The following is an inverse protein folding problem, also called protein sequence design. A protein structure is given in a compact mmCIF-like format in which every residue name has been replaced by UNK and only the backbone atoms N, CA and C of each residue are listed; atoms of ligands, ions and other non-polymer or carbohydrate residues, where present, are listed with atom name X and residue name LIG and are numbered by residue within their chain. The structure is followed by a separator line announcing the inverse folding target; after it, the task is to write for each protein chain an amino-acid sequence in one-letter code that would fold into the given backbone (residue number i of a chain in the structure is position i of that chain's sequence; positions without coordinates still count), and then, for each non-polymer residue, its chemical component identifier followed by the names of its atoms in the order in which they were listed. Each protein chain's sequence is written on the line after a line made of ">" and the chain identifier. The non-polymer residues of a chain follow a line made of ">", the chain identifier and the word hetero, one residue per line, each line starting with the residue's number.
data_IF_389946091721
#
_entry.id   IF_389946091721
#
_cell.length_a   1.000
_cell.length_b   1.000
_cell.length_c   1.000
_cell.angle_alpha   90.00
_cell.angle_beta   90.00
_cell.angle_gamma   90.00
#
_symmetry.space_group_name_H-M   'P 1'
#
loop_
_entity.id
_entity.type
_entity.pdbx_description
1 polymer ?
#
# COMPACT_ATOMS: atom_id res chain seq x y z
N UNK A 1 -13.83 15.02 26.45
CA UNK A 1 -14.69 13.73 26.06
C UNK A 1 -14.54 12.80 24.79
N UNK A 2 -15.41 13.81 23.93
CA UNK A 2 -16.08 12.97 22.15
C UNK A 2 -14.23 12.77 21.85
N UNK A 3 -13.80 13.71 21.34
CA UNK A 3 -12.91 13.49 20.76
C UNK A 3 -11.79 12.39 21.05
N UNK A 4 -11.34 12.36 22.69
CA UNK A 4 -10.95 11.27 23.14
C UNK A 4 -11.49 9.74 22.59
N UNK A 5 -12.48 9.16 23.05
CA UNK A 5 -13.72 8.52 22.45
C UNK A 5 -13.42 8.37 20.94
N UNK A 6 -13.67 9.39 19.87
CA UNK A 6 -13.27 8.96 18.26
C UNK A 6 -11.84 8.44 17.98
N UNK A 7 -10.61 9.08 19.09
CA UNK A 7 -9.37 8.54 18.90
C UNK A 7 -9.27 7.00 19.11
N UNK A 8 -9.97 6.68 20.11
CA UNK A 8 -10.23 5.37 20.45
C UNK A 8 -10.73 4.43 19.62
N UNK A 9 -11.85 4.86 18.92
CA UNK A 9 -12.41 3.91 17.86
C UNK A 9 -11.97 3.87 16.80
N UNK A 10 -10.85 4.93 16.25
CA UNK A 10 -9.97 4.85 15.49
C UNK A 10 -9.21 4.13 15.25
N UNK A 11 -8.40 4.26 16.41
CA UNK A 11 -7.32 2.72 17.04
C UNK A 11 -7.83 1.24 17.00
N UNK A 12 -9.10 1.21 17.21
CA UNK A 12 -10.02 0.06 17.10
C UNK A 12 -10.29 -0.57 15.35
N UNK A 13 -10.74 0.42 15.13
CA UNK A 13 -11.09 0.25 13.83
C UNK A 13 -9.80 0.02 12.90
N UNK A 14 -8.84 0.77 12.36
CA UNK A 14 -7.62 0.11 12.33
C UNK A 14 -7.17 -1.50 13.22
N UNK A 15 -6.73 -1.86 14.22
CA UNK A 15 -7.01 -3.12 14.14
C UNK A 15 -7.70 -3.97 14.25
N UNK A 16 -8.82 -3.63 14.36
CA UNK A 16 -10.10 -4.64 13.43
C UNK A 16 -9.51 -4.69 11.32
N UNK A 17 -8.80 -3.51 10.63
CA UNK A 17 -8.60 -4.05 9.58
C UNK A 17 -7.30 -4.64 9.39
N UNK A 18 -6.25 -4.64 10.22
CA UNK A 18 -4.85 -5.27 10.21
C UNK A 18 -5.85 -6.90 10.43
N UNK A 19 -6.38 -7.26 11.55
CA UNK A 19 -6.38 -8.52 11.67
C UNK A 19 -7.41 -9.28 10.98
N UNK A 20 -8.26 -8.35 10.65
CA UNK A 20 -9.38 -9.14 9.47
C UNK A 20 -8.35 -9.12 7.81
N UNK A 21 -6.90 -8.24 7.31
CA UNK A 21 -6.51 -8.52 6.54
C UNK A 21 -6.01 -9.65 6.36
N UNK A 22 -4.79 -9.83 7.78
CA UNK A 22 -4.24 -11.12 7.91
C UNK A 22 -4.91 -12.35 7.83
N UNK A 23 -6.38 -12.32 8.50
CA UNK A 23 -6.84 -13.23 8.15
C UNK A 23 -7.31 -13.84 7.00
N UNK A 24 -7.66 -13.20 5.97
CA UNK A 24 -8.35 -12.85 4.82
C UNK A 24 -6.95 -13.25 4.06
N UNK A 25 -5.55 -12.93 4.01
CA UNK A 25 -4.29 -13.13 3.21
C UNK A 25 -4.36 -14.38 4.00
N UNK A 26 -4.65 -15.02 4.79
CA UNK A 26 -4.35 -16.57 5.24
C UNK A 26 -5.15 -17.11 4.75
N UNK A 27 -6.37 -17.18 4.40
CA UNK A 27 -8.02 -17.30 3.63
C UNK A 27 -8.01 -17.48 2.63
N UNK A 28 -6.96 -16.79 1.59
CA UNK A 28 -6.96 -16.39 0.18
C UNK A 28 -6.24 -17.70 -0.25
N UNK A 29 -4.90 -18.09 0.40
CA UNK A 29 -3.51 -18.31 0.10
C UNK A 29 -4.01 -20.06 0.53
N UNK A 30 -4.85 -20.49 1.09
CA UNK A 30 -5.21 -21.84 1.06
C UNK A 30 -6.37 -21.68 0.58
N UNK A 31 -7.46 -21.12 -0.13
CA UNK A 31 -7.92 -21.01 -1.31
C UNK A 31 -7.35 -21.38 -2.30
N UNK A 32 -6.23 -20.61 -2.90
CA UNK A 32 -5.29 -20.56 -3.84
C UNK A 32 -4.90 -22.58 -4.16
N UNK A 33 -4.28 -22.88 -2.77
CA UNK A 33 -4.02 -23.91 -2.84
C UNK A 33 -5.27 -24.87 -3.45
N UNK A 34 -6.62 -25.11 -2.87
CA UNK A 34 -7.59 -25.82 -3.03
C UNK A 34 -8.26 -25.58 -3.93
N UNK A 35 -8.07 -24.55 -4.69
CA UNK A 35 -8.21 -24.71 -6.02
C UNK A 35 -7.45 -25.15 -7.66
N UNK A 36 -5.88 -25.55 -6.88
CA UNK A 36 -5.55 -26.11 -7.65
C UNK A 36 -4.33 -25.13 -8.28
N UNK A 37 -4.58 -23.72 -7.94
CA UNK A 37 -3.59 -22.89 -8.75
C UNK A 37 -2.28 -22.93 -8.27
N UNK A 38 -1.72 -22.72 -9.40
CA UNK A 38 0.16 -22.81 -9.16
C UNK A 38 1.04 -22.05 -8.19
N UNK A 39 1.63 -22.96 -7.48
CA UNK A 39 1.51 -21.97 -6.27
C UNK A 39 2.27 -20.69 -6.27
N UNK A 40 3.23 -20.10 -7.76
CA UNK A 40 3.50 -19.39 -7.59
C UNK A 40 2.45 -18.21 -8.06
N UNK A 41 1.04 -18.52 -8.91
CA UNK A 41 0.22 -17.56 -8.75
C UNK A 41 -0.55 -17.47 -7.61
N UNK A 42 -0.50 -18.36 -6.92
CA UNK A 42 -0.72 -18.41 -5.31
C UNK A 42 -0.02 -17.32 -4.56
N UNK A 43 1.28 -17.31 -4.45
CA UNK A 43 1.95 -16.93 -3.15
C UNK A 43 2.58 -15.56 -3.91
N UNK A 44 2.27 -14.89 -5.45
CA UNK A 44 2.44 -14.06 -6.09
C UNK A 44 1.04 -12.90 -6.42
N UNK A 45 0.37 -13.73 -6.86
CA UNK A 45 -0.84 -12.87 -7.23
C UNK A 45 -1.74 -12.71 -5.99
N UNK A 46 -2.76 -13.65 -5.52
CA UNK A 46 -3.64 -13.96 -4.43
C UNK A 46 -2.86 -13.22 -3.17
N UNK A 47 -1.71 -13.66 -2.68
CA UNK A 47 -0.91 -12.89 -1.66
C UNK A 47 -1.32 -11.48 -1.88
N UNK A 48 -0.67 -11.11 -3.34
CA UNK A 48 -0.26 -9.59 -3.12
C UNK A 48 -1.90 -8.80 -3.36
N UNK A 49 -3.19 -9.44 -3.68
CA UNK A 49 -4.47 -9.02 -3.81
C UNK A 49 -4.49 -9.15 -2.22
N UNK A 50 -4.57 -10.01 -1.63
CA UNK A 50 -5.33 -10.31 -0.06
C UNK A 50 -4.50 -8.95 0.79
N UNK A 51 -2.77 -8.61 0.63
CA UNK A 51 -2.31 -7.47 1.52
C UNK A 51 -2.60 -6.36 1.12
N UNK A 52 -3.14 -6.23 -0.24
CA UNK A 52 -3.14 -4.65 -0.93
C UNK A 52 -4.94 -4.43 -0.71
N UNK A 53 -5.92 -5.81 0.31
CA UNK A 53 -7.29 -5.38 0.23
C UNK A 53 -7.59 -3.95 1.11
N UNK A 54 -6.48 -3.54 1.89
CA UNK A 54 -6.68 -2.56 2.91
C UNK A 54 -6.77 -1.29 2.16
N UNK A 55 -5.41 -0.75 1.47
CA UNK A 55 -5.26 -0.03 1.00
C UNK A 55 -5.99 0.13 -0.95
N UNK A 56 -7.26 -0.68 -0.61
CA UNK A 56 -8.49 -0.57 -1.63
C UNK A 56 -9.53 -0.46 -1.12
N UNK A 57 -9.79 -1.25 -0.07
CA UNK A 57 -11.03 -1.17 0.59
C UNK A 57 -11.35 0.23 1.38
N UNK A 58 -10.25 0.27 1.91
CA UNK A 58 -10.80 2.05 2.74
C UNK A 58 -11.17 2.81 1.60
N UNK A 59 -10.12 3.55 0.69
CA UNK A 59 -10.25 4.55 -0.54
C UNK A 59 -12.34 4.25 -1.14
N UNK A 60 -12.02 3.00 -0.81
CA UNK A 60 -13.93 2.53 -1.99
C UNK A 60 -14.79 2.89 -0.84
N UNK A 61 -14.41 2.86 0.82
CA UNK A 61 -15.39 2.75 1.60
C UNK A 61 -15.64 4.49 1.75
N UNK A 62 -14.46 5.06 1.98
CA UNK A 62 -14.51 6.36 2.42
C UNK A 62 -15.43 7.43 1.00
N UNK A 63 -14.92 6.90 -0.64
CA UNK A 63 -15.56 7.36 -1.93
C UNK A 63 -17.08 6.96 -1.47
N UNK A 64 -17.38 5.59 -1.32
CA UNK A 64 -18.94 5.68 -1.74
C UNK A 64 -19.88 5.42 -0.37
N UNK A 65 -19.24 5.51 0.75
CA UNK A 65 -20.05 5.10 1.90
C UNK A 65 -19.77 6.39 3.31
N UNK A 66 -18.50 7.39 2.70
CA UNK A 66 -18.34 8.86 3.09
C UNK A 66 -19.41 9.83 2.64
N UNK A 67 -19.32 10.66 3.84
CA UNK A 67 -20.28 11.85 3.76
C UNK A 67 -19.85 12.52 2.04
N UNK A 68 -20.39 13.44 1.09
CA UNK A 68 -19.95 13.41 0.16
C UNK A 68 -18.47 14.51 0.15
N UNK A 69 -18.24 15.25 1.04
CA UNK A 69 -17.45 16.00 0.52
C UNK A 69 -15.64 15.31 1.29
N UNK A 70 -16.20 14.99 2.28
CA UNK A 70 -15.00 14.15 3.50
C UNK A 70 -14.49 12.68 2.84
N UNK A 71 -15.78 12.29 2.59
CA UNK A 71 -15.15 10.43 1.55
C UNK A 71 -14.69 10.78 0.65
N UNK A 72 -14.54 11.78 -0.16
CA UNK A 72 -13.60 11.81 -1.48
C UNK A 72 -12.21 12.55 -1.11
N UNK A 73 -12.47 13.20 -0.33
CA UNK A 73 -10.70 13.63 0.70
C UNK A 73 -10.20 12.70 1.13
N UNK A 74 -10.83 11.87 2.11
CA UNK A 74 -10.08 10.62 2.88
C UNK A 74 -10.11 9.48 1.79
N UNK A 75 -10.58 9.29 0.73
CA UNK A 75 -10.21 8.17 -0.62
C UNK A 75 -9.04 8.56 -1.04
N UNK A 76 -9.10 10.04 -1.36
CA UNK A 76 -7.82 10.48 -2.14
C UNK A 76 -6.72 10.74 -1.31
N UNK A 77 -6.78 11.55 -0.22
CA UNK A 77 -5.52 11.22 1.16
C UNK A 77 -5.10 9.64 1.07
N UNK A 78 -5.61 8.60 0.98
CA UNK A 78 -5.51 7.58 1.01
C UNK A 78 -4.89 6.39 0.17
N UNK A 79 -5.67 7.13 -1.12
CA UNK A 79 -4.79 6.56 -2.27
C UNK A 79 -3.41 6.94 -2.18
N UNK A 80 -2.84 8.19 -2.21
CA UNK A 80 -1.99 9.32 -2.17
C UNK A 80 -0.84 8.55 -1.65
N UNK A 81 -1.30 8.76 -0.07
CA UNK A 81 -0.48 8.66 1.16
C UNK A 81 -0.12 7.48 1.10
N UNK A 82 -0.08 6.55 0.62
CA UNK A 82 -0.32 4.93 0.35
C UNK A 82 1.84 4.72 -0.21
N UNK A 83 1.78 5.14 -1.54
CA UNK A 83 2.48 5.01 -2.19
C UNK A 83 3.49 6.74 -1.88
N UNK A 84 3.35 7.35 -1.09
CA UNK A 84 3.92 8.40 -0.59
C UNK A 84 4.93 7.80 0.68
N UNK A 85 4.63 7.28 1.74
CA UNK A 85 5.07 6.53 2.52
C UNK A 85 6.04 5.28 2.61
N UNK A 86 5.37 4.69 1.52
CA UNK A 86 6.54 3.27 1.14
C UNK A 86 7.46 3.82 0.22
N UNK A 87 7.77 4.65 -0.73
CA UNK A 87 8.78 6.02 -1.11
C UNK A 87 9.89 6.39 -0.08
N UNK A 88 8.93 7.04 1.18
CA UNK A 88 9.29 7.66 2.19
C UNK A 88 10.07 6.70 3.16
N UNK A 89 9.04 6.97 4.23
CA UNK A 89 8.44 6.12 5.47
C UNK A 89 9.28 4.84 5.96
N UNK A 90 9.03 4.49 4.68
CA UNK A 90 9.01 2.66 5.05
C UNK A 90 10.68 2.52 4.62
N UNK A 91 11.36 3.27 3.49
CA UNK A 91 12.42 3.12 3.41
C UNK A 91 13.70 3.35 4.35
N UNK A 92 13.25 4.54 5.06
CA UNK A 92 13.51 5.07 6.12
C UNK A 92 13.82 3.77 7.66
N UNK A 93 12.86 3.65 7.89
CA UNK A 93 12.39 2.42 8.40
C UNK A 93 13.56 1.30 8.36
N UNK A 94 13.19 0.85 7.53
CA UNK A 94 14.31 -0.09 6.69
C UNK A 94 15.95 -0.04 6.24
N UNK A 95 15.88 1.40 6.26
CA UNK A 95 17.58 2.12 6.35
C UNK A 95 18.19 1.76 7.72
N UNK A 96 16.69 2.28 8.63
CA UNK A 96 17.44 2.08 10.01
C UNK A 96 18.02 0.64 10.18
N UNK A 97 16.87 0.25 9.40
CA UNK A 97 17.46 -1.66 10.07
C UNK A 97 18.45 -2.07 9.52
N UNK A 98 18.94 -1.44 8.24
CA UNK A 98 20.45 -2.24 7.65
C UNK A 98 21.39 -1.48 8.05
N UNK A 99 21.50 0.08 8.77
CA UNK A 99 22.68 0.70 9.45
C UNK A 99 22.64 0.06 10.56
N UNK A 100 21.71 -0.20 11.57
CA UNK A 100 22.03 -1.42 12.47
C UNK A 100 22.45 -2.98 12.47
N UNK A 101 21.70 -3.56 11.36
CA UNK A 101 22.37 -4.73 11.38
C UNK A 101 24.34 -4.26 10.84
N UNK A 102 24.52 -3.47 10.18
CA UNK A 102 25.51 -3.28 9.52
C UNK A 102 26.62 -2.73 11.05
N UNK A 103 26.32 -1.94 11.99
CA UNK A 103 26.89 -1.17 12.96
C UNK A 103 26.90 -3.01 14.27
N UNK A 104 26.44 -4.09 13.67
CA UNK A 104 26.72 -5.29 14.49
C UNK A 104 26.99 -6.52 13.28
N UNK A 105 27.47 -6.22 12.91
CA UNK A 105 29.00 -6.85 12.08
C UNK A 105 27.49 -7.80 11.38
N UNK A 106 26.27 -8.00 11.52
CA UNK A 106 26.03 -9.31 10.54
C UNK A 106 26.01 -9.00 8.78
N UNK A 107 25.90 -7.94 8.39
CA UNK A 107 25.77 -7.94 7.06
C UNK A 107 26.66 -6.28 6.40
N UNK A 108 26.47 -5.98 5.03
CA UNK A 108 27.47 -4.97 4.74
C UNK A 108 26.20 -3.65 4.62
N UNK A 109 26.89 -2.69 4.25
CA UNK A 109 26.60 -1.21 4.33
C UNK A 109 25.03 -0.74 3.52
N UNK A 110 25.11 -1.89 2.57
CA UNK A 110 24.42 -1.81 1.37
C UNK A 110 23.13 -3.19 0.65
N UNK A 111 22.29 -2.86 0.84
CA UNK A 111 21.16 -3.67 -0.11
C UNK A 111 21.76 -4.46 -1.47
N UNK A 112 21.95 -5.76 -1.23
CA UNK A 112 22.30 -6.74 -2.42
C UNK A 112 20.92 -6.48 -3.20
N UNK A 113 20.33 -6.03 -4.05
CA UNK A 113 18.96 -6.00 -4.81
C UNK A 113 19.14 -6.79 -6.31
N UNK A 114 18.27 -7.81 -6.29
CA UNK A 114 18.42 -8.03 -7.72
C UNK A 114 17.98 -6.60 -8.72
N UNK A 115 18.95 -6.45 -9.55
CA UNK A 115 18.74 -5.28 -10.34
C UNK A 115 17.91 -4.96 -11.61
N UNK A 116 17.44 -5.83 -12.13
CA UNK A 116 16.15 -6.36 -13.14
C UNK A 116 15.21 -5.56 -12.29
N UNK A 117 14.49 -6.42 -11.27
CA UNK A 117 13.25 -6.63 -10.96
C UNK A 117 13.11 -5.36 -9.96
N UNK A 118 14.47 -4.61 -9.17
CA UNK A 118 14.32 -3.52 -8.62
C UNK A 118 14.34 -2.25 -9.65
N UNK A 119 15.45 -2.21 -11.04
CA UNK A 119 15.00 -1.05 -11.69
C UNK A 119 13.34 -0.86 -12.82
N UNK A 120 12.57 -2.55 -12.98
CA UNK A 120 11.45 -2.60 -13.35
C UNK A 120 10.76 -2.08 -12.70
N UNK A 121 10.61 -2.45 -11.31
CA UNK A 121 9.93 -1.97 -9.88
C UNK A 121 9.53 -0.32 -10.40
N UNK A 122 10.69 -0.14 -10.36
CA UNK A 122 10.92 1.86 -9.83
C UNK A 122 10.50 2.38 -11.38
N UNK A 123 10.79 1.97 -12.43
CA UNK A 123 10.49 2.35 -13.70
C UNK A 123 8.82 2.52 -13.76
N UNK A 124 7.92 0.76 -13.80
CA UNK A 124 6.55 1.43 -13.57
C UNK A 124 6.19 1.88 -12.96
N UNK A 125 6.44 2.20 -11.67
CA UNK A 125 5.98 2.93 -10.39
C UNK A 125 5.96 5.12 -10.99
N UNK A 126 7.11 5.32 -11.14
CA UNK A 126 7.62 6.52 -11.76
C UNK A 126 6.58 6.69 -13.06
N UNK A 127 6.88 5.90 -13.74
CA UNK A 127 5.92 6.30 -15.67
C UNK A 127 4.16 6.30 -15.31
N UNK A 128 3.83 5.55 -14.33
CA UNK A 128 2.22 5.08 -13.94
C UNK A 128 2.18 6.42 -12.71
N UNK A 129 2.65 6.43 -12.06
CA UNK A 129 2.45 7.79 -10.79
C UNK A 129 2.61 9.31 -11.40
N UNK A 130 3.31 9.50 -12.45
CA UNK A 130 3.77 10.41 -13.41
C UNK A 130 2.52 10.65 -13.96
N UNK A 131 1.60 9.55 -14.80
CA UNK A 131 0.20 9.53 -15.38
C UNK A 131 -0.88 10.49 -14.40
N UNK A 132 -0.44 9.95 -13.03
CA UNK A 132 -1.88 10.51 -12.01
C UNK A 132 -1.20 11.89 -11.85
N UNK A 133 0.30 12.02 -11.58
CA UNK A 133 0.43 13.45 -11.45
C UNK A 133 -0.34 14.48 -12.61
N UNK A 134 -0.21 13.60 -13.67
CA UNK A 134 -0.36 14.71 -15.13
C UNK A 134 -1.92 14.70 -15.60
N UNK A 135 -3.08 13.86 -14.73
CA UNK A 135 -4.48 13.67 -14.16
C UNK A 135 -4.59 14.70 -13.08
N UNK A 136 -4.03 14.76 -12.16
CA UNK A 136 -4.30 16.17 -11.14
C UNK A 136 -3.82 16.93 -11.44
N UNK A 137 -2.67 17.60 -12.34
CA UNK A 137 -2.30 18.73 -13.38
C UNK A 137 -3.93 19.59 -14.29
N UNK A 138 -3.71 17.96 -14.73
CA UNK A 138 -5.00 18.46 -15.42
C UNK A 138 -6.62 18.73 -14.80
N UNK A 139 -6.93 18.27 -13.83
CA UNK A 139 -8.06 18.77 -12.62
C UNK A 139 -7.91 20.40 -12.42
N UNK A 140 -6.50 20.80 -12.09
CA UNK A 140 -6.95 22.51 -11.98
C UNK A 140 -7.42 23.29 -13.18
N UNK A 141 -7.47 22.62 -14.48
CA UNK A 141 -8.22 23.21 -15.49
C UNK A 141 -10.13 23.21 -15.25
N UNK A 142 -10.38 23.71 -14.93
CA UNK A 142 -11.92 23.58 -14.63
C UNK A 142 -13.07 23.72 -16.50
N UNK A 143 -12.10 24.53 -17.36
CA UNK A 143 -13.15 24.52 -18.68
C UNK A 143 -13.07 23.33 -19.43
N UNK A 144 -12.02 22.16 -19.06
CA UNK A 144 -12.06 20.97 -19.87
C UNK A 144 -12.70 19.50 -19.00
N UNK A 145 -13.86 19.25 -20.03
CA UNK A 145 -14.52 18.09 -19.27
C UNK A 145 -13.65 16.84 -19.45
N UNK A 146 -12.87 16.34 -18.22
CA UNK A 146 -11.88 15.62 -17.95
C UNK A 146 -12.90 14.08 -18.25
N UNK A 147 -13.87 13.83 -18.35
CA UNK A 147 -14.57 12.76 -17.53
C UNK A 147 -14.05 10.99 -18.79
N UNK A 148 -14.17 11.44 -19.88
CA UNK A 148 -13.37 10.81 -21.11
C UNK A 148 -11.80 10.27 -20.52
N UNK A 149 -11.12 11.49 -20.50
CA UNK A 149 -9.71 11.70 -20.16
C UNK A 149 -9.54 10.44 -18.69
N UNK A 150 -9.88 11.17 -17.82
CA UNK A 150 -9.94 9.98 -16.54
C UNK A 150 -10.27 8.82 -16.64
N UNK A 151 -11.08 8.42 -17.79
CA UNK A 151 -11.34 6.76 -18.26
C UNK A 151 -10.41 6.00 -18.66
N UNK A 152 -9.78 7.23 -19.74
CA UNK A 152 -8.76 6.82 -20.85
C UNK A 152 -7.32 6.33 -19.86
N UNK A 153 -7.09 6.89 -18.61
CA UNK A 153 -5.72 7.14 -17.84
C UNK A 153 -6.22 6.67 -16.71
N UNK A 154 -7.35 5.91 -16.58
CA UNK A 154 -7.43 4.54 -15.37
C UNK A 154 -7.78 3.55 -16.00
N UNK A 155 -7.77 3.24 -17.45
CA UNK A 155 -7.70 2.20 -18.43
C UNK A 155 -6.54 1.69 -18.63
N UNK A 156 -5.63 3.03 -19.15
CA UNK A 156 -4.60 2.81 -19.31
C UNK A 156 -3.62 2.37 -17.65
N UNK A 157 -3.84 2.43 -16.91
CA UNK A 157 -3.26 2.12 -15.53
C UNK A 157 -3.61 0.70 -15.26
N UNK A 158 -4.52 0.45 -15.26
CA UNK A 158 -5.25 -0.87 -15.15
C UNK A 158 -4.18 -2.02 -15.98
N UNK A 159 -4.41 -1.42 -17.45
CA UNK A 159 -3.60 -2.07 -18.41
C UNK A 159 -2.18 -2.23 -18.40
N UNK A 160 -1.21 -1.17 -18.05
CA UNK A 160 -0.25 -1.08 -17.49
C UNK A 160 0.25 -2.00 -15.84
N UNK A 161 -0.68 -1.51 -15.36
CA UNK A 161 -0.61 -3.16 -14.14
C UNK A 161 -0.63 -4.45 -14.54
N UNK A 162 -1.70 -4.57 -15.14
CA UNK A 162 -1.85 -6.04 -15.76
C UNK A 162 -0.52 -6.27 -16.34
N UNK A 163 -0.07 -5.55 -17.64
CA UNK A 163 0.84 -6.20 -18.20
C UNK A 163 2.62 -6.07 -17.07
N UNK A 164 2.83 -5.46 -16.39
CA UNK A 164 3.71 -5.82 -15.22
C UNK A 164 3.36 -6.95 -14.75
N UNK A 165 1.93 -7.30 -13.99
CA UNK A 165 1.74 -8.51 -13.41
C UNK A 165 2.52 -10.05 -14.33
N UNK A 166 2.17 -9.85 -15.24
CA UNK A 166 2.23 -10.95 -16.24
C UNK A 166 3.39 -11.10 -16.41
N UNK A 167 4.12 -10.27 -16.78
CA UNK A 167 5.84 -10.00 -16.63
C UNK A 167 6.40 -10.47 -15.62
N UNK A 168 5.85 -9.55 -14.46
CA UNK A 168 6.56 -10.57 -13.16
C UNK A 168 6.38 -11.79 -13.18
N UNK A 169 5.23 -12.64 -12.96
CA UNK A 169 4.72 -13.76 -12.83
C UNK A 169 5.99 -14.94 -14.22
N UNK A 170 5.69 -14.10 -15.13
CA UNK A 170 6.71 -15.08 -15.94
C UNK A 170 8.18 -15.08 -15.98
N UNK A 171 8.25 -13.87 -15.29
CA UNK A 171 9.88 -13.79 -14.65
C UNK A 171 10.41 -14.65 -13.21
N UNK A 172 9.10 -15.11 -12.10
CA UNK A 172 9.46 -15.87 -11.31
C UNK A 172 9.18 -17.57 -11.88
N UNK A 173 8.62 -17.51 -12.71
CA UNK A 173 8.47 -19.15 -13.12
C UNK A 173 9.74 -20.08 -13.92
N UNK A 174 10.72 -18.90 -13.47
CA UNK A 174 12.08 -19.25 -14.60
C UNK A 174 12.79 -19.93 -13.22
N UNK A 175 12.58 -19.18 -11.72
CA UNK A 175 13.39 -19.73 -10.74
C UNK A 175 12.41 -20.77 -10.23
N UNK A 176 12.82 -22.48 -9.68
CA UNK A 176 12.97 -23.34 -9.19
C UNK A 176 12.61 -22.59 -7.66
N UNK A 177 10.86 -22.94 -7.41
CA UNK A 177 10.16 -22.69 -6.31
C UNK A 177 11.27 -23.77 -4.91
N UNK A 178 11.64 -22.88 -3.56
CA UNK A 178 11.79 -23.81 -2.63
C UNK A 178 10.92 -23.56 -1.71
N UNK A 179 10.12 -24.46 -1.06
CA UNK A 179 8.94 -24.80 -0.34
C UNK A 179 8.63 -24.09 0.51
N UNK A 180 7.22 -22.87 -0.16
CA UNK A 180 6.33 -22.43 0.84
C UNK A 180 5.64 -23.42 1.70
N UNK A 181 6.03 -23.33 2.97
CA UNK A 181 5.00 -24.23 3.78
C UNK A 181 3.95 -23.26 4.14
N UNK A 182 2.54 -22.96 3.52
CA UNK A 182 1.61 -21.58 4.07
C UNK A 182 1.60 -22.05 5.25
N UNK A 183 1.35 -20.87 6.46
CA UNK A 183 0.59 -20.52 8.18
C UNK A 183 -0.43 -21.99 7.87
N UNK A 184 -0.83 -22.43 8.80
CA UNK A 184 -2.07 -23.14 9.12
C UNK A 184 -3.03 -22.45 9.46
N UNK A 185 -4.21 -22.62 8.43
CA UNK A 185 -5.49 -21.84 8.78
C UNK A 185 -6.36 -21.43 9.69
N UNK A 186 -6.06 -20.43 10.03
CA UNK A 186 -6.24 -19.54 11.43
C UNK A 186 -8.14 -19.86 12.30
N UNK A 187 -8.70 -20.17 11.42
CA UNK A 187 -10.22 -20.90 12.13
C UNK A 187 -10.01 -22.32 12.07
N UNK A 188 -9.19 -23.03 11.46
CA UNK A 188 -9.19 -24.72 11.71
C UNK A 188 -8.28 -24.90 13.33
N UNK A 189 -7.20 -23.72 13.28
CA UNK A 189 -6.83 -23.23 14.61
C UNK A 189 -7.07 -23.52 16.14
N UNK A 190 -8.58 -22.11 15.90
CA UNK A 190 -9.25 -21.78 16.98
C UNK A 190 -10.44 -23.18 16.90
N UNK A 191 -11.00 -23.45 16.24
CA UNK A 191 -11.99 -24.57 16.28
C UNK A 191 -11.61 -26.24 15.75
N UNK A 192 -10.34 -26.44 15.79
CA UNK A 192 -9.68 -27.59 15.94
C UNK A 192 -9.50 -28.46 15.29
N UNK A 193 -9.77 -28.29 13.77
CA UNK A 193 -10.27 -28.82 12.72
C UNK A 193 -8.95 -28.58 11.42
N UNK A 194 -8.54 -29.64 10.37
CA UNK A 194 -7.81 -29.30 9.50
C UNK A 194 -8.11 -29.22 8.14
N UNK A 195 -7.38 -28.35 7.65
CA UNK A 195 -7.39 -27.59 6.16
C UNK A 195 -7.68 -28.55 5.14
N UNK A 196 -7.01 -30.13 5.88
CA UNK A 196 -6.77 -31.05 4.47
C UNK A 196 -8.28 -31.55 3.96
N UNK A 197 -8.91 -31.70 5.17
CA UNK A 197 -10.23 -32.75 5.23
C UNK A 197 -11.40 -31.96 3.83
N UNK A 198 -10.98 -32.82 3.27
CA UNK A 198 -12.16 -33.11 2.19
C UNK A 198 -13.04 -31.72 2.06
N UNK A 199 -14.66 -31.54 1.96
CA UNK A 199 -15.71 -30.72 1.40
C UNK A 199 -15.18 -29.56 2.25
N UNK A 200 -15.43 -30.17 4.02
CA UNK A 200 -15.30 -29.51 4.91
C UNK A 200 -14.26 -28.06 5.42
N UNK A 201 -13.15 -28.73 4.64
CA UNK A 201 -11.96 -27.77 4.70
C UNK A 201 -12.17 -26.84 3.80
N UNK A 202 -12.89 -26.95 2.25
CA UNK A 202 -13.30 -25.87 1.48
C UNK A 202 -14.32 -25.05 2.31
N UNK A 203 -14.90 -25.43 2.82
CA UNK A 203 -16.19 -24.15 3.32
C UNK A 203 -15.51 -23.40 4.34
N UNK A 204 -14.79 -24.36 5.39
CA UNK A 204 -13.87 -23.10 6.36
C UNK A 204 -12.72 -22.28 5.89
N UNK A 205 -12.72 -22.30 4.74
CA UNK A 205 -11.56 -21.87 3.96
C UNK A 205 -12.59 -20.20 3.49
N UNK A 206 -13.60 -20.71 2.95
CA UNK A 206 -14.49 -19.77 1.95
C UNK A 206 -15.64 -18.83 3.46
N UNK A 207 -15.61 -19.47 4.22
CA UNK A 207 -16.32 -18.50 5.86
C UNK A 207 -15.24 -17.57 6.46
N UNK A 208 -14.08 -17.93 5.97
CA UNK A 208 -13.06 -17.20 6.95
C UNK A 208 -12.51 -16.18 5.78
N UNK A 209 -12.50 -16.34 5.17
CA UNK A 209 -12.48 -15.04 3.58
C UNK A 209 -13.47 -14.30 4.09
N UNK A 210 -14.90 -14.83 3.77
CA UNK A 210 -15.80 -14.03 4.03
C UNK A 210 -16.07 -13.21 5.00
N UNK A 211 -15.52 -14.03 5.85
CA UNK A 211 -15.64 -13.44 7.33
C UNK A 211 -14.69 -12.30 7.43
N UNK A 212 -13.59 -12.37 7.27
CA UNK A 212 -12.35 -11.58 7.10
C UNK A 212 -12.45 -10.23 6.07
N UNK A 213 -13.35 -10.31 5.20
CA UNK A 213 -13.83 -9.40 4.00
C UNK A 213 -14.83 -8.62 4.93
N UNK A 214 -15.90 -8.79 5.41
CA UNK A 214 -17.05 -8.32 6.12
C UNK A 214 -15.92 -7.25 7.07
N UNK A 215 -14.98 -8.09 7.77
CA UNK A 215 -14.28 -7.38 9.23
C UNK A 215 -13.76 -6.27 8.63
N UNK A 216 -12.87 -6.50 7.22
CA UNK A 216 -12.30 -5.01 6.53
C UNK A 216 -13.34 -3.97 6.11
N UNK A 217 -14.67 -4.32 5.92
CA UNK A 217 -15.58 -3.64 5.42
C UNK A 217 -15.86 -2.48 6.77
N UNK A 218 -16.27 -3.41 7.13
CA UNK A 218 -16.98 -3.00 8.69
C UNK A 218 -15.90 -1.81 9.44
N UNK A 219 -14.30 -2.78 9.56
CA UNK A 219 -13.60 -1.87 9.86
C UNK A 219 -12.80 -0.67 9.00
N UNK A 220 -12.88 -0.47 7.68
CA UNK A 220 -12.78 0.23 6.80
C UNK A 220 -14.21 1.53 6.84
N UNK A 221 -15.00 1.38 7.41
CA UNK A 221 -16.35 2.45 7.77
C UNK A 221 -16.33 2.47 8.70
N UNK A 222 -15.76 2.42 9.94
CA UNK A 222 -15.77 2.99 11.39
C UNK A 222 -14.50 3.55 11.15
N UNK A 223 -13.25 3.62 10.17
CA UNK A 223 -12.42 4.50 10.19
C UNK A 223 -12.40 5.84 9.30
N UNK A 224 -12.98 5.98 8.71
CA UNK A 224 -14.07 6.60 7.63
C UNK A 224 -14.40 7.41 8.41
N UNK A 225 -15.57 7.18 9.29
CA UNK A 225 -15.78 7.47 10.16
C UNK A 225 -15.53 8.58 11.31
N UNK A 226 -14.68 7.80 11.75
CA UNK A 226 -13.80 7.96 12.59
C UNK A 226 -12.84 9.41 12.39
N UNK A 227 -11.85 9.28 11.15
CA UNK A 227 -11.45 10.44 10.50
C UNK A 227 -12.08 11.89 10.54
N UNK A 228 -12.90 11.63 9.75
CA UNK A 228 -14.57 12.52 9.74
C UNK A 228 -14.05 13.45 11.19
N UNK A 229 -14.75 12.94 11.91
CA UNK A 229 -14.90 12.82 13.78
C UNK A 229 -13.52 13.74 14.08
N UNK A 230 -12.18 12.82 14.20
CA UNK A 230 -11.50 13.67 14.19
C UNK A 230 -10.98 14.86 13.40
N UNK A 231 -11.21 14.92 12.27
CA UNK A 231 -10.70 16.23 11.35
C UNK A 231 -11.71 17.22 11.63
N UNK A 232 -13.18 17.06 12.18
CA UNK A 232 -13.97 18.37 12.49
C UNK A 232 -13.25 18.55 13.94
N UNK A 233 -12.93 17.88 15.09
CA UNK A 233 -12.28 18.18 15.91
C UNK A 233 -11.38 18.83 16.29
N UNK A 234 -10.27 18.81 15.50
CA UNK A 234 -9.04 19.22 15.83
C UNK A 234 -8.66 20.82 14.67
N UNK A 235 -9.82 20.56 13.86
CA UNK A 235 -9.60 21.37 12.57
C UNK A 235 -8.48 21.04 11.58
N UNK A 236 -8.21 19.90 11.58
CA UNK A 236 -7.21 19.47 10.03
C UNK A 236 -8.03 18.79 9.45
N UNK A 237 -8.00 19.14 7.77
CA UNK A 237 -8.76 18.30 6.58
C UNK A 237 -8.39 17.32 6.53
N UNK A 238 -9.82 16.12 6.32
CA UNK A 238 -9.72 14.74 6.59
C UNK A 238 -9.02 13.99 5.76
N UNK A 239 -8.28 14.65 4.75
CA UNK A 239 -7.45 14.26 3.43
C UNK A 239 -6.25 14.27 4.24
N UNK A 240 -5.72 15.33 4.85
CA UNK A 240 -4.65 15.08 5.61
C UNK A 240 -4.26 14.16 5.96
N UNK A 241 -5.35 14.05 7.40
CA UNK A 241 -5.30 12.98 8.33
C UNK A 241 -5.09 11.55 7.79
N UNK A 242 -6.09 10.85 6.79
CA UNK A 242 -6.41 10.09 5.58
C UNK A 242 -4.73 10.02 5.17
N UNK A 243 -4.25 10.72 4.76
CA UNK A 243 -2.77 10.62 3.87
C UNK A 243 -1.64 10.44 4.92
N UNK A 244 -2.00 10.35 5.96
CA UNK A 244 -1.28 10.36 7.14
C UNK A 244 -1.58 9.07 7.81
N UNK A 245 -2.34 9.10 8.39
CA UNK A 245 -2.63 7.51 9.49
C UNK A 245 -3.42 6.48 8.21
N UNK A 246 -3.86 6.52 7.45
CA UNK A 246 -4.17 5.17 6.81
C UNK A 246 -3.11 4.41 6.29
N UNK A 247 -2.24 5.33 5.63
CA UNK A 247 -0.90 4.16 5.11
C UNK A 247 -0.37 3.39 6.37
N UNK A 248 -0.29 4.46 7.00
CA UNK A 248 0.95 4.10 8.41
C UNK A 248 0.36 2.72 8.97
N UNK A 249 -0.94 2.41 9.28
CA UNK A 249 -2.01 1.57 9.69
C UNK A 249 -2.39 0.18 8.67
N UNK A 250 -2.40 0.61 7.58
CA UNK A 250 -2.11 -0.92 7.21
C UNK A 250 -1.29 -0.87 6.16
N UNK A 251 -0.17 -0.15 6.02
CA UNK A 251 1.03 -0.67 5.29
C UNK A 251 1.99 -0.91 6.38
N UNK A 252 2.61 -0.26 7.38
CA UNK A 252 3.63 -0.56 8.38
C UNK A 252 3.77 -2.03 8.57
N UNK A 253 2.22 -2.60 9.56
CA UNK A 253 2.60 -3.95 9.38
C UNK A 253 3.26 -4.66 8.75
N UNK A 254 2.91 -4.72 7.30
CA UNK A 254 3.12 -5.78 6.38
C UNK A 254 4.97 -4.98 6.25
N UNK A 255 5.38 -3.84 6.04
CA UNK A 255 6.94 -3.73 6.42
C UNK A 255 7.55 -4.09 7.03
N UNK A 256 6.85 -4.00 8.44
CA UNK A 256 7.39 -4.98 9.62
C UNK A 256 8.79 -6.62 8.85
N UNK A 257 7.98 -7.13 7.73
CA UNK A 257 8.56 -8.42 7.27
C UNK A 257 9.83 -7.88 6.54
N UNK A 258 9.71 -6.95 5.59
CA UNK A 258 10.90 -6.15 5.25
C UNK A 258 11.82 -5.29 5.57
N UNK A 259 11.43 -5.04 6.88
CA UNK A 259 12.46 -4.91 7.70
C UNK A 259 13.22 -6.29 8.47
N UNK A 260 12.86 -7.56 8.32
CA UNK A 260 12.61 -8.62 9.38
C UNK A 260 13.75 -8.89 8.04
N UNK A 261 13.17 -9.17 7.09
CA UNK A 261 13.98 -9.24 5.81
C UNK A 261 15.41 -8.68 5.28
N UNK A 262 15.28 -7.40 5.48
CA UNK A 262 17.08 -6.34 5.59
C UNK A 262 17.28 -6.86 6.52
N UNK A 263 17.09 -7.19 7.90
CA UNK A 263 17.85 -7.79 9.02
C UNK A 263 18.95 -9.04 8.60
N UNK A 264 17.98 -10.02 8.32
CA UNK A 264 18.39 -11.42 7.74
C UNK A 264 19.25 -11.19 6.74
N UNK A 265 19.33 -10.46 5.59
CA UNK A 265 20.06 -10.14 4.59
C UNK A 265 19.51 -10.22 3.67
N UNK A 266 18.61 -10.66 3.48
CA UNK A 266 16.84 -11.24 2.70
C UNK A 266 16.42 -9.78 1.85
N UNK A 267 17.61 -8.88 0.92
CA UNK A 267 17.30 -7.81 0.79
C UNK A 267 16.61 -7.88 -0.80
N UNK A 268 16.24 -8.71 -1.35
CA UNK A 268 15.75 -8.64 -2.40
C UNK A 268 14.29 -9.06 -2.37
N UNK A 269 13.93 -9.65 -1.24
CA UNK A 269 12.47 -9.87 -1.11
C UNK A 269 11.86 -8.58 0.14
N UNK A 270 12.77 -7.50 0.62
CA UNK A 270 12.61 -6.96 1.54
C UNK A 270 12.23 -5.39 0.58
N UNK A 271 13.13 -5.55 -0.79
CA UNK A 271 12.97 -4.35 -1.41
C UNK A 271 11.50 -4.48 -1.98
N UNK A 272 11.47 -5.46 -2.85
CA UNK A 272 10.40 -6.05 -3.88
C UNK A 272 9.30 -6.00 -3.23
N UNK A 273 9.12 -6.41 -1.44
CA UNK A 273 7.82 -5.82 -1.14
C UNK A 273 7.38 -4.52 -1.04
N UNK A 274 8.24 -3.94 -1.14
CA UNK A 274 7.79 -2.38 -0.83
C UNK A 274 7.46 -1.77 -2.39
N UNK A 275 8.30 -2.40 -3.25
CA UNK A 275 8.56 -1.61 -4.81
C UNK A 275 6.90 -2.14 -5.39
N UNK A 276 6.86 -3.55 -5.12
CA UNK A 276 5.81 -4.14 -6.42
C UNK A 276 4.45 -3.47 -4.99
N UNK A 277 4.47 -3.37 -4.11
CA UNK A 277 3.46 -2.64 -3.81
C UNK A 277 3.30 -1.07 -3.94
N UNK A 278 4.00 -0.37 -4.02
CA UNK A 278 4.15 1.33 -4.73
C UNK A 278 3.80 0.85 -6.22
N UNK A 279 3.83 0.11 -7.05
CA UNK A 279 3.56 -0.05 -8.50
C UNK A 279 2.03 -0.81 -8.22
N UNK A 280 1.75 -1.17 -7.15
CA UNK A 280 0.11 -1.71 -6.96
C UNK A 280 -0.41 -0.04 -6.94
N UNK A 281 -0.03 0.37 -5.92
CA UNK A 281 -1.07 1.52 -5.53
C UNK A 281 -0.78 2.88 -6.88
N UNK A 282 -0.05 3.31 -7.47
CA UNK A 282 0.65 3.62 -8.23
C UNK A 282 -0.81 3.54 -9.20
N UNK A 283 -1.12 1.99 -9.67
CA UNK A 283 -2.19 2.20 -10.16
C UNK A 283 -3.60 1.93 -9.78
N UNK A 284 -3.83 0.83 -9.40
CA UNK A 284 -5.44 0.28 -8.82
C UNK A 284 -5.85 1.80 -8.30
N UNK A 285 -5.79 1.87 -7.16
CA UNK A 285 -6.25 2.83 -6.30
C UNK A 285 -6.08 3.97 -7.04
N UNK A 286 -5.61 4.43 -7.80
CA UNK A 286 -5.38 5.70 -8.36
C UNK A 286 -5.93 5.42 -9.47
N UNK A 287 -6.40 4.72 -9.87
CA UNK A 287 -7.65 4.48 -11.69
C UNK A 287 -9.21 4.59 -10.67
N UNK A 288 -9.37 4.02 -9.62
CA UNK A 288 -10.43 4.00 -8.31
C UNK A 288 -10.62 6.12 -8.25
N UNK A 289 -9.61 6.63 -7.90
CA UNK A 289 -9.90 7.90 -7.86
C UNK A 289 -9.87 8.45 -9.34
N UNK A 290 -9.30 8.13 -10.38
CA UNK A 290 -9.62 8.42 -11.16
C UNK A 290 -11.10 8.77 -11.86
N UNK A 291 -11.49 7.18 -11.39
CA UNK A 291 -13.07 6.49 -11.65
C UNK A 291 -14.60 7.41 -11.08
N UNK A 292 -14.14 7.63 -10.06
CA UNK A 292 -14.97 7.59 -8.82
C UNK A 292 -15.04 8.98 -8.21
N UNK A 293 -13.94 9.47 -8.09
CA UNK A 293 -13.72 11.19 -7.86
C UNK A 293 -13.50 12.40 -8.75
N UNK A 294 -13.40 13.70 -8.29
CA UNK A 294 -13.42 14.68 -9.29
C UNK A 294 -11.78 14.73 -9.57
N UNK A 295 -10.90 13.97 -8.71
CA UNK A 295 -9.46 14.17 -9.20
C UNK A 295 -8.65 15.73 -8.90
N UNK A 296 -9.16 16.17 -7.93
CA UNK A 296 -8.66 17.74 -8.25
C UNK A 296 -7.37 17.88 -7.18
N UNK A 297 -6.32 17.55 -7.40
CA UNK A 297 -5.30 17.61 -6.18
C UNK A 297 -5.11 18.91 -6.05
N UNK A 298 -4.69 19.18 -4.89
CA UNK A 298 -4.14 20.32 -4.04
C UNK A 298 -2.67 20.31 -4.40
N UNK A 299 -1.92 21.88 -4.10
CA UNK A 299 -0.56 21.78 -4.00
C UNK A 299 0.37 21.15 -3.25
N UNK A 300 -0.42 20.42 -1.93
CA UNK A 300 0.43 19.76 -0.72
C UNK A 300 0.07 18.15 -1.76
N UNK A 301 -1.17 17.88 -1.73
CA UNK A 301 -0.47 16.60 -2.73
C UNK A 301 0.01 16.28 -4.24
N UNK A 302 0.01 17.04 -4.82
CA UNK A 302 0.93 17.31 -5.98
C UNK A 302 2.68 17.10 -5.52
N UNK A 303 2.75 18.18 -4.36
CA UNK A 303 4.23 17.89 -3.54
C UNK A 303 4.56 16.48 -2.88
N UNK A 304 3.45 15.37 -2.78
CA UNK A 304 3.43 13.96 -2.02
C UNK A 304 3.43 13.34 -3.42
N UNK A 305 2.94 13.75 -4.54
CA UNK A 305 3.30 12.89 -5.71
C UNK A 305 4.81 13.11 -6.29
N UNK A 306 5.43 14.45 -6.51
CA UNK A 306 6.62 14.29 -6.35
C UNK A 306 7.48 14.25 -5.78
N UNK A 307 7.35 14.14 -4.30
CA UNK A 307 8.84 13.79 -3.57
C UNK A 307 8.90 12.06 -3.88
N UNK A 308 7.42 11.65 -3.79
CA UNK A 308 7.40 10.06 -4.52
C UNK A 308 8.39 9.76 -5.20
N UNK A 309 8.07 10.42 -6.13
CA UNK A 309 8.72 10.16 -7.56
C UNK A 309 9.78 10.48 -7.32
N UNK A 310 10.58 11.53 -6.90
CA UNK A 310 12.04 12.18 -6.61
C UNK A 310 12.27 11.14 -5.65
N UNK A 311 12.64 10.51 -4.87
CA UNK A 311 13.01 9.51 -3.89
C UNK A 311 13.02 7.83 -4.79
N UNK A 312 11.84 7.79 -5.45
CA UNK A 312 12.00 6.52 -6.14
C UNK A 312 13.09 6.65 -7.14
N UNK A 313 13.01 8.10 -7.99
CA UNK A 313 14.14 8.15 -8.88
C UNK A 313 15.73 7.93 -8.13
N UNK A 314 15.77 8.50 -7.12
CA UNK A 314 17.29 8.44 -6.00
C UNK A 314 17.92 6.91 -6.12
N UNK A 315 16.06 6.48 -5.57
CA UNK A 315 16.97 4.70 -5.43
C UNK A 315 16.98 3.90 -6.75
N UNK A 316 16.43 4.18 -7.98
CA UNK A 316 16.82 3.52 -8.81
C UNK A 316 18.11 4.39 -9.65
N UNK A 317 18.39 5.53 -9.60
CA UNK A 317 19.89 5.69 -9.71
C UNK A 317 21.22 5.33 -9.10
N UNK A 318 20.75 5.61 -7.90
CA UNK A 318 21.49 4.62 -6.80
C UNK A 318 21.65 2.96 -7.09
N UNK A 319 20.61 1.86 -7.51
CA UNK A 319 21.00 0.25 -8.43
C UNK A 319 21.62 0.74 -9.64
N UNK A 320 21.37 1.73 -10.18
CA UNK A 320 21.85 1.35 -12.23
C UNK A 320 23.49 1.97 -11.40
N UNK A 321 23.35 2.67 -10.92
CA UNK A 321 24.97 3.58 -10.80
C UNK A 321 25.98 2.68 -9.84
N UNK A 322 25.83 2.14 -8.85
CA UNK A 322 26.47 1.57 -7.62
C UNK A 322 26.17 -0.10 -7.37
N UNK A 323 25.04 -0.72 -8.06
CA UNK A 323 24.21 -2.17 -8.17
C UNK A 323 23.80 -2.13 -6.64
N UNK A 324 23.24 -1.15 -6.10
CA UNK A 324 22.85 -1.53 -4.69
C UNK A 324 22.31 -0.22 -3.96
N UNK A 325 21.56 -0.33 -2.86
CA UNK A 325 20.96 1.27 -2.48
C UNK A 325 21.92 0.98 -0.83
N UNK A 326 22.77 2.19 -0.57
CA UNK A 326 22.97 2.16 0.44
C UNK A 326 22.35 2.55 2.19
N UNK A 327 22.07 2.44 3.07
CA UNK A 327 21.30 2.48 4.13
C UNK A 327 21.30 4.06 3.99
N UNK A 328 22.34 4.45 3.63
CA UNK A 328 22.53 6.36 3.24
C UNK A 328 21.41 7.30 2.68
N UNK A 329 21.54 6.37 1.45
CA UNK A 329 20.24 6.55 0.48
C UNK A 329 19.08 6.18 1.07
N UNK A 330 18.32 5.20 1.89
CA UNK A 330 17.13 4.68 1.93
C UNK A 330 16.98 6.00 3.48
N UNK A 331 17.51 6.50 4.50
CA UNK A 331 17.96 7.37 5.19
C UNK A 331 17.64 8.92 4.85
N UNK A 332 18.09 9.22 3.23
CA UNK A 332 17.92 10.44 2.89
C UNK A 332 16.83 10.11 1.99
N UNK A 333 16.23 9.44 1.86
CA UNK A 333 14.44 9.32 1.34
C UNK A 333 13.61 9.10 2.07
N UNK A 334 13.66 8.67 3.50
CA UNK A 334 12.95 9.17 4.62
C UNK A 334 13.21 10.60 5.29
N UNK A 335 13.94 11.46 5.25
CA UNK A 335 14.05 12.88 5.54
C UNK A 335 12.89 13.06 4.60
N UNK A 336 12.91 13.16 3.28
CA UNK A 336 12.07 13.69 2.45
C UNK A 336 10.01 13.28 3.22
N UNK A 337 10.20 12.58 4.32
CA UNK A 337 8.86 12.23 4.66
C UNK A 337 8.75 13.36 5.68
N UNK A 338 9.79 14.03 6.61
CA UNK A 338 10.11 15.06 7.25
C UNK A 338 9.59 16.01 6.60
N UNK A 339 10.02 16.57 5.79
CA UNK A 339 10.39 17.67 5.05
C UNK A 339 8.48 17.79 4.73
N UNK A 340 8.31 17.19 3.89
CA UNK A 340 6.61 16.69 3.35
C UNK A 340 5.64 17.35 4.72
N UNK A 341 6.14 16.36 5.99
CA UNK A 341 5.21 17.17 7.05
C UNK A 341 5.79 18.20 7.48
N UNK A 342 6.91 19.02 7.23
CA UNK A 342 7.05 20.23 7.37
C UNK A 342 6.18 20.98 6.28
N UNK A 343 6.37 20.87 5.48
CA UNK A 343 5.45 21.73 4.15
C UNK A 343 3.89 21.59 4.67
N UNK A 344 3.58 20.59 5.44
CA UNK A 344 1.91 20.31 5.38
C UNK A 344 1.74 21.33 6.65
N UNK A 345 2.26 21.30 7.16
CA UNK A 345 2.46 22.53 8.71
C UNK A 345 2.03 23.84 8.63
N UNK A 346 2.59 24.02 7.54
CA UNK A 346 2.72 25.29 6.79
C UNK A 346 1.46 25.78 5.63
N UNK A 347 1.55 24.48 4.80
CA UNK A 347 0.16 25.00 3.74
C UNK A 347 -1.20 24.02 3.82
N UNK A 348 -1.36 23.27 4.94
CA UNK A 348 -2.65 22.30 4.71
C UNK A 348 -3.92 23.37 4.54
N UNK A 349 -4.58 23.08 4.43
CA UNK A 349 -5.87 23.82 4.49
C UNK A 349 -6.50 23.69 5.68
N UNK A 350 -6.97 24.47 6.44
CA UNK A 350 -7.93 24.30 7.56
C UNK A 350 -9.46 23.17 6.96
N UNK A 351 -10.08 22.64 8.13
CA UNK A 351 -11.06 22.05 7.98
C UNK A 351 -11.73 22.09 6.98
N UNK A 352 -12.63 21.73 6.44
CA UNK A 352 -13.61 22.39 5.59
C UNK A 352 -14.92 22.47 6.96
N UNK A 353 -15.28 23.86 7.30
CA UNK A 353 -16.49 24.03 7.96
C UNK A 353 -17.90 23.18 7.75
#
# INVERSE_FOLDING_TARGET
>A
MVALATVAVLILALMVILISCEVFTNGIEWLGLRLGLAETATGSVLAAVGTAMPETIVPLIAIFLGTEAQGEEIGEGAILGAPFMLGTLAMFIGGIAVWYAWKKGRRGPSLVVRKDHAERDMKYFIAMYAVALCAGLLGLEESIDRTYINYALAALLMGVYVFYLIKTLMDEQQEKEKDKTCNPLYLCRVFGGHAGDGDLGFTIIVFQVIGALIGIIIGAKFFVDSVEGVSTSVGISSMVLAFLIAPVATELPEKFNSVIWYWRGKDTLGFGNITGAMVFQASFPVSVGLLFTEWRLEPINIASIVIAMVASAWMFFSIERKNGITYRVMLASGSLYIIYIILLLFVAPPAAS
#
